data_IF_158652467303
#
_entry.id   IF_158652467303
#
_cell.length_a   1.000
_cell.length_b   1.000
_cell.length_c   1.000
_cell.angle_alpha   90.00
_cell.angle_beta   90.00
_cell.angle_gamma   90.00
#
_symmetry.space_group_name_H-M   'P 1'
#
loop_
_entity.id
_entity.type
_entity.pdbx_description
1 polymer ?
#
# COMPACT_ATOMS: atom_id res chain seq x y z
N UNK A 1 -62.28 9.56 -35.74
CA UNK A 1 -61.21 9.03 -35.06
C UNK A 1 -60.37 10.08 -34.40
N UNK A 2 -59.59 9.79 -33.41
CA UNK A 2 -58.09 10.11 -33.28
C UNK A 2 -58.28 11.50 -32.03
N UNK A 3 -58.21 10.26 -30.92
CA UNK A 3 -57.68 10.78 -29.23
C UNK A 3 -56.12 11.04 -29.90
N UNK A 4 -55.51 11.83 -29.94
CA UNK A 4 -53.87 12.09 -29.77
C UNK A 4 -53.67 12.29 -28.05
N UNK A 5 -53.35 11.02 -27.26
CA UNK A 5 -52.72 11.08 -25.97
C UNK A 5 -51.58 11.77 -26.08
N UNK A 6 -51.21 12.99 -25.34
CA UNK A 6 -49.74 13.29 -25.11
C UNK A 6 -49.13 12.54 -23.81
N UNK A 7 -48.58 11.42 -23.97
CA UNK A 7 -47.82 11.00 -23.10
C UNK A 7 -46.15 11.75 -22.63
N UNK A 8 -46.75 12.64 -21.40
CA UNK A 8 -45.57 13.16 -21.17
C UNK A 8 -44.61 11.85 -20.23
N UNK A 9 -43.85 11.36 -21.18
CA UNK A 9 -42.42 11.12 -20.40
C UNK A 9 -41.77 11.61 -19.48
N UNK A 10 -41.87 11.31 -18.10
CA UNK A 10 -41.03 12.03 -16.92
C UNK A 10 -40.10 11.16 -17.15
N UNK A 11 -38.85 11.26 -17.85
CA UNK A 11 -37.62 10.98 -17.57
C UNK A 11 -36.89 11.04 -16.27
N UNK A 12 -37.27 10.30 -15.50
CA UNK A 12 -36.84 10.49 -14.26
C UNK A 12 -35.27 10.23 -14.31
N UNK A 13 -34.44 11.38 -14.05
CA UNK A 13 -32.97 11.62 -13.71
C UNK A 13 -32.50 11.10 -12.65
N UNK A 14 -32.25 10.07 -12.08
CA UNK A 14 -31.71 9.61 -11.15
C UNK A 14 -30.84 10.25 -10.82
N UNK A 15 -30.69 10.98 -10.12
CA UNK A 15 -29.05 12.30 -9.42
C UNK A 15 -28.18 10.81 -8.79
N UNK A 16 -27.39 11.02 -9.35
CA UNK A 16 -26.20 9.90 -8.81
C UNK A 16 -25.45 10.88 -7.80
N UNK A 17 -25.63 10.46 -6.65
CA UNK A 17 -25.24 10.96 -5.53
C UNK A 17 -23.35 10.31 -5.36
N UNK A 18 -22.87 10.91 -5.15
CA UNK A 18 -21.61 10.49 -5.25
C UNK A 18 -21.40 9.93 -3.80
N UNK A 19 -20.68 8.43 -3.36
CA UNK A 19 -20.59 8.00 -2.55
C UNK A 19 -19.49 8.86 -1.64
N UNK A 20 -20.35 8.90 -0.17
CA UNK A 20 -19.13 9.88 0.89
C UNK A 20 -18.38 8.86 1.45
N UNK A 21 -17.31 10.01 1.01
CA UNK A 21 -16.00 9.53 2.13
C UNK A 21 -15.96 8.70 3.27
N UNK A 22 -15.67 7.72 3.51
CA UNK A 22 -15.55 6.83 4.51
C UNK A 22 -13.97 6.15 5.33
N UNK A 23 -13.75 7.39 6.48
CA UNK A 23 -12.70 6.98 6.68
C UNK A 23 -12.50 5.80 7.71
N UNK A 24 -11.20 5.09 7.55
CA UNK A 24 -11.17 3.93 8.18
C UNK A 24 -11.49 3.48 9.49
N UNK A 25 -10.81 5.33 10.68
CA UNK A 25 -11.50 4.86 11.88
C UNK A 25 -12.11 6.37 12.34
N UNK A 26 -12.42 6.50 12.99
CA UNK A 26 -12.99 8.16 13.94
C UNK A 26 -11.86 8.53 14.05
N UNK A 27 -12.01 10.11 13.71
CA UNK A 27 -10.47 11.15 14.18
C UNK A 27 -9.74 10.43 13.21
N UNK A 28 -9.37 10.14 12.20
CA UNK A 28 -8.86 10.25 10.85
C UNK A 28 -8.83 11.69 10.52
N UNK A 29 -7.55 12.60 10.71
CA UNK A 29 -6.62 13.26 10.20
C UNK A 29 -6.32 13.17 8.68
N UNK A 30 -7.33 13.90 7.52
CA UNK A 30 -6.37 13.86 6.20
C UNK A 30 -6.54 15.24 5.63
N UNK A 31 -5.47 16.11 5.64
CA UNK A 31 -5.17 17.10 5.13
C UNK A 31 -3.90 17.12 3.16
N UNK A 32 -4.68 18.11 2.84
CA UNK A 32 -3.92 18.12 1.63
C UNK A 32 -2.96 19.33 1.63
N UNK A 33 -2.10 19.01 0.71
CA UNK A 33 -0.98 20.53 -0.02
C UNK A 33 -0.83 19.68 -1.30
N UNK A 34 -0.37 21.25 -2.32
CA UNK A 34 -0.02 20.98 -3.36
C UNK A 34 1.73 21.10 -3.79
N UNK A 35 1.99 19.81 -3.70
CA UNK A 35 3.50 19.23 -3.83
C UNK A 35 3.91 19.25 -5.27
N UNK A 36 5.18 19.18 -6.03
CA UNK A 36 5.64 18.47 -6.83
C UNK A 36 6.38 17.09 -6.25
N UNK A 37 6.27 16.03 -7.06
CA UNK A 37 6.74 14.51 -6.39
C UNK A 37 8.31 15.30 -6.55
N UNK A 38 9.14 14.07 -5.68
CA UNK A 38 10.16 14.70 -5.57
C UNK A 38 11.34 14.31 -6.83
N UNK A 39 12.41 14.66 -7.32
CA UNK A 39 13.04 14.29 -8.40
C UNK A 39 13.57 13.65 -8.11
N UNK A 40 13.41 12.58 -9.09
CA UNK A 40 14.11 11.06 -8.76
C UNK A 40 15.61 10.81 -8.80
N UNK A 41 16.92 11.70 -9.44
CA UNK A 41 18.06 11.45 -8.95
C UNK A 41 18.42 11.97 -7.34
N UNK A 42 17.14 12.63 -6.52
CA UNK A 42 17.82 12.95 -5.06
C UNK A 42 16.56 12.50 -4.28
N UNK A 43 15.69 11.13 -4.47
CA UNK A 43 15.06 10.42 -3.63
C UNK A 43 15.75 9.00 -2.65
N UNK A 44 15.99 9.19 -1.89
CA UNK A 44 16.11 8.34 -0.84
C UNK A 44 15.51 6.93 -1.15
N UNK A 45 14.99 7.00 -1.52
CA UNK A 45 13.77 5.60 -1.86
C UNK A 45 14.08 5.00 -3.69
N UNK A 46 15.10 5.55 -4.24
CA UNK A 46 15.64 4.79 -5.50
C UNK A 46 16.99 3.87 -5.15
N UNK A 47 17.15 3.77 -6.41
CA UNK A 47 19.11 2.94 -6.80
C UNK A 47 18.88 1.48 -6.63
N UNK A 48 20.14 0.95 -6.35
CA UNK A 48 20.85 -0.23 -5.71
C UNK A 48 20.68 0.14 -4.53
N UNK A 49 20.43 -1.52 -3.72
CA UNK A 49 20.10 -1.17 -2.43
C UNK A 49 21.23 -0.91 -1.44
N UNK A 50 21.31 -0.11 -0.10
CA UNK A 50 22.23 0.68 0.47
C UNK A 50 21.60 1.23 1.68
N UNK A 51 22.93 1.60 2.92
CA UNK A 51 22.44 1.48 3.79
C UNK A 51 21.39 2.92 4.11
N UNK A 52 21.32 3.99 2.76
CA UNK A 52 20.77 5.10 2.92
C UNK A 52 19.40 4.69 2.81
N UNK A 53 18.99 4.06 1.74
CA UNK A 53 17.52 3.88 1.20
C UNK A 53 17.10 2.55 2.05
N UNK A 54 17.53 1.95 2.09
CA UNK A 54 17.18 0.96 3.33
C UNK A 54 16.93 1.36 4.74
N UNK A 55 17.62 2.54 5.16
CA UNK A 55 16.88 3.15 6.60
C UNK A 55 16.03 3.94 6.13
N UNK A 56 15.40 4.92 4.81
CA UNK A 56 14.31 5.41 4.32
C UNK A 56 13.39 4.88 4.52
N UNK A 57 13.56 3.54 3.45
CA UNK A 57 12.25 2.52 3.40
C UNK A 57 11.54 1.68 4.86
N UNK A 58 12.91 1.62 5.97
CA UNK A 58 12.54 1.67 6.92
C UNK A 58 11.70 2.57 8.00
N UNK A 59 12.58 3.73 7.56
CA UNK A 59 11.83 4.62 8.47
C UNK A 59 10.19 4.95 8.09
N UNK A 60 10.11 4.89 6.76
CA UNK A 60 8.66 5.18 6.25
C UNK A 60 7.83 3.66 7.04
N UNK A 61 8.07 2.66 6.68
CA UNK A 61 7.13 1.46 7.04
C UNK A 61 7.25 1.71 8.70
N UNK A 62 7.98 2.29 9.15
CA UNK A 62 8.02 1.46 11.48
C UNK A 62 6.98 1.79 11.73
N UNK A 63 5.97 2.63 11.39
CA UNK A 63 4.94 2.69 11.59
C UNK A 63 3.69 2.26 11.38
N UNK A 64 3.83 1.34 10.66
CA UNK A 64 2.41 1.15 9.38
C UNK A 64 1.79 0.09 10.39
N UNK A 65 2.19 -0.49 11.03
CA UNK A 65 0.86 -1.47 11.96
C UNK A 65 0.46 -0.44 13.25
N UNK A 66 -0.74 -0.83 13.13
CA UNK A 66 -1.90 -0.09 13.92
C UNK A 66 -2.94 -0.78 14.72
N UNK A 67 -2.93 -0.58 16.17
CA UNK A 67 -4.24 -0.94 16.65
C UNK A 67 -5.71 -0.43 15.99
N UNK A 68 -6.83 -1.04 16.45
CA UNK A 68 -8.25 -0.57 15.71
C UNK A 68 -9.12 -1.91 16.59
N UNK A 69 -10.34 -0.85 16.54
CA UNK A 69 -11.22 -1.15 17.58
C UNK A 69 -12.38 -2.39 16.75
N UNK A 70 -13.23 -3.17 17.29
CA UNK A 70 -14.33 -4.17 16.64
C UNK A 70 -15.03 -2.78 16.17
N UNK A 71 -15.64 -2.37 16.26
CA UNK A 71 -16.44 -1.35 15.75
C UNK A 71 -15.97 -0.63 14.58
N UNK A 72 -15.21 -0.39 14.63
CA UNK A 72 -13.87 0.50 13.14
C UNK A 72 -14.03 -0.91 12.33
N UNK A 73 -13.76 -1.97 12.43
CA UNK A 73 -13.41 -3.26 11.79
C UNK A 73 -14.90 -3.12 10.55
N UNK A 74 -16.19 -3.57 11.56
CA UNK A 74 -17.22 -3.66 11.41
C UNK A 74 -17.72 -2.81 10.77
N UNK A 75 -17.99 -1.34 10.32
CA UNK A 75 -18.15 -0.34 9.69
C UNK A 75 -17.36 -0.98 8.09
N UNK A 76 -16.13 -1.51 8.10
CA UNK A 76 -15.67 -1.62 7.02
C UNK A 76 -15.89 -3.10 6.34
N UNK A 77 -17.02 -3.95 6.93
CA UNK A 77 -16.91 -4.94 7.01
C UNK A 77 -15.97 -6.29 6.85
N UNK A 78 -15.03 -5.93 7.66
CA UNK A 78 -13.67 -6.45 7.97
C UNK A 78 -13.56 -7.31 9.33
N UNK A 79 -12.55 -8.67 9.35
CA UNK A 79 -11.87 -9.01 10.81
C UNK A 79 -10.61 -8.73 10.41
N UNK A 80 -9.67 -8.98 11.78
CA UNK A 80 -8.15 -9.20 11.69
C UNK A 80 -7.70 -9.74 12.95
N UNK A 81 -6.63 -9.75 12.75
CA UNK A 81 -5.82 -10.72 13.95
C UNK A 81 -6.10 -10.13 15.58
N UNK A 82 -6.55 -10.58 16.63
CA UNK A 82 -6.87 -9.67 17.87
C UNK A 82 -5.04 -9.44 18.48
N UNK A 83 -5.06 -8.57 19.06
CA UNK A 83 -3.54 -8.22 19.75
C UNK A 83 -3.45 -8.41 21.18
N UNK A 84 -2.23 -8.86 21.64
CA UNK A 84 -2.19 -9.24 22.95
C UNK A 84 -3.29 -7.93 23.81
N UNK A 85 -2.83 -6.99 23.79
CA UNK A 85 -3.27 -5.67 24.62
C UNK A 85 -4.55 -5.06 24.24
N UNK A 86 -5.57 -5.63 23.00
CA UNK A 86 -6.77 -5.66 23.06
C UNK A 86 -7.00 -4.84 21.49
N UNK A 87 -8.05 -5.00 20.90
CA UNK A 87 -7.89 -4.25 19.83
C UNK A 87 -7.34 -5.40 18.69
N UNK A 88 -7.46 -4.85 17.63
CA UNK A 88 -7.17 -5.51 16.12
C UNK A 88 -5.90 -4.66 15.42
N UNK A 89 -5.18 -5.71 14.94
CA UNK A 89 -3.84 -5.37 13.80
C UNK A 89 -4.49 -4.58 12.18
N UNK A 90 -3.88 -3.34 12.09
CA UNK A 90 -4.46 -3.27 10.84
C UNK A 90 -3.72 -2.48 10.21
N UNK A 91 -3.49 -2.07 8.92
CA UNK A 91 -2.74 -1.17 8.16
C UNK A 91 -3.44 -0.04 7.66
N UNK A 92 -3.45 0.89 7.42
CA UNK A 92 -4.16 2.00 6.65
C UNK A 92 -3.81 1.41 5.23
N UNK A 93 -4.81 1.93 4.52
CA UNK A 93 -4.48 1.24 2.60
C UNK A 93 -3.39 1.47 2.04
N UNK A 94 -2.34 2.93 2.48
CA UNK A 94 -1.45 3.42 1.76
C UNK A 94 -0.36 2.75 2.51
N UNK A 95 -0.09 1.99 3.67
CA UNK A 95 0.80 1.21 3.81
C UNK A 95 0.90 -0.47 3.35
N UNK A 96 -0.27 -0.63 3.07
CA UNK A 96 -0.63 -2.08 1.85
C UNK A 96 0.45 -1.62 0.61
N UNK A 97 -0.03 -0.02 0.16
CA UNK A 97 0.47 0.22 -1.21
C UNK A 97 2.28 -0.06 -1.10
N UNK A 98 2.37 1.23 0.04
CA UNK A 98 4.06 1.03 0.29
C UNK A 98 4.53 -0.31 0.39
N UNK A 99 3.99 -1.27 0.98
CA UNK A 99 4.33 -2.60 0.97
C UNK A 99 4.49 -3.02 0.00
N UNK A 100 3.72 -2.76 -1.16
CA UNK A 100 4.00 -3.37 -2.26
C UNK A 100 4.93 -2.61 -3.11
N UNK A 101 5.10 -1.48 -3.09
CA UNK A 101 6.01 -0.85 -3.66
C UNK A 101 7.59 -1.22 -3.11
N UNK A 102 8.01 -1.42 -1.73
CA UNK A 102 8.78 -1.94 -1.32
C UNK A 102 9.25 -3.30 -1.44
N UNK A 103 8.07 -4.26 -1.77
CA UNK A 103 8.41 -5.39 -2.27
C UNK A 103 8.34 -5.79 -3.79
N UNK A 104 8.07 -4.48 -4.62
CA UNK A 104 8.49 -4.66 -5.95
C UNK A 104 10.15 -3.94 -6.15
N UNK A 105 10.58 -3.41 -5.25
CA UNK A 105 12.06 -2.71 -5.71
C UNK A 105 13.02 -3.94 -4.79
N UNK A 106 12.40 -4.63 -3.88
CA UNK A 106 13.10 -5.88 -3.36
C UNK A 106 13.50 -6.91 -4.59
N UNK A 107 12.39 -6.85 -5.34
CA UNK A 107 11.83 -8.06 -6.26
C UNK A 107 13.19 -7.38 -7.80
N UNK A 108 13.12 -6.37 -7.71
CA UNK A 108 13.85 -5.66 -9.15
C UNK A 108 15.17 -5.80 -8.60
N UNK A 109 15.48 -5.76 -7.57
CA UNK A 109 16.88 -6.02 -6.84
C UNK A 109 17.22 -7.49 -6.12
N UNK A 110 16.55 -8.19 -6.42
CA UNK A 110 16.06 -9.82 -5.24
C UNK A 110 17.77 -10.27 -5.79
N UNK A 111 18.93 -10.00 -6.52
CA UNK A 111 20.12 -10.53 -6.29
C UNK A 111 20.79 -10.08 -5.09
N UNK A 112 20.32 -8.99 -4.80
CA UNK A 112 21.38 -8.25 -3.55
C UNK A 112 20.36 -8.41 -2.23
N UNK A 113 19.54 -9.37 -2.07
CA UNK A 113 18.35 -10.17 -1.04
C UNK A 113 19.01 -11.64 -0.77
N UNK A 114 19.34 -12.10 0.52
CA UNK A 114 19.69 -13.16 0.49
C UNK A 114 18.30 -13.93 0.16
N UNK A 115 17.12 -13.58 0.88
CA UNK A 115 16.06 -14.46 0.63
C UNK A 115 15.63 -14.51 -0.46
N UNK A 116 16.18 -13.80 -1.14
CA UNK A 116 15.56 -14.37 -3.43
C UNK A 116 17.01 -14.57 -3.81
N UNK A 117 18.01 -14.57 -2.91
CA UNK A 117 19.35 -15.65 -3.67
C UNK A 117 18.90 -17.05 -3.51
N UNK A 118 18.66 -17.68 -4.38
CA UNK A 118 18.81 -19.24 -4.57
C UNK A 118 16.94 -20.16 -4.37
N UNK A 119 16.04 -18.48 -4.74
CA UNK A 119 14.30 -19.67 -4.65
C UNK A 119 14.03 -20.60 -5.59
N UNK A 120 13.40 -21.79 -4.94
CA UNK A 120 13.35 -22.77 -5.57
C UNK A 120 12.54 -22.74 -6.75
N UNK A 121 11.86 -23.33 -7.92
CA UNK A 121 10.61 -23.55 -8.60
C UNK A 121 9.53 -22.93 -8.02
N UNK A 122 9.45 -23.76 -7.03
CA UNK A 122 8.12 -23.53 -5.80
C UNK A 122 8.42 -22.15 -5.30
N UNK A 123 9.51 -21.49 -4.87
CA UNK A 123 9.06 -20.33 -4.08
C UNK A 123 9.14 -19.31 -4.61
N UNK A 124 9.83 -19.14 -6.23
CA UNK A 124 9.77 -18.72 -7.29
C UNK A 124 8.50 -17.86 -7.71
N UNK A 125 7.83 -19.34 -8.27
CA UNK A 125 6.09 -19.41 -8.26
C UNK A 125 5.41 -18.70 -7.28
N UNK A 126 5.12 -18.79 -6.60
CA UNK A 126 4.57 -17.92 -5.06
C UNK A 126 5.04 -16.90 -5.41
N UNK A 127 6.60 -16.43 -5.38
CA UNK A 127 6.51 -14.82 -4.90
C UNK A 127 5.86 -14.25 -5.76
N UNK A 128 5.87 -14.82 -7.71
CA UNK A 128 5.49 -14.48 -8.68
C UNK A 128 3.64 -14.29 -8.61
N UNK A 129 3.09 -14.94 -8.07
CA UNK A 129 1.87 -14.48 -7.15
C UNK A 129 1.89 -13.03 -6.35
N UNK A 130 2.64 -13.29 -5.80
CA UNK A 130 2.74 -11.78 -4.83
C UNK A 130 3.01 -10.90 -5.28
N UNK A 131 3.99 -10.78 -6.65
CA UNK A 131 4.35 -9.73 -7.74
C UNK A 131 3.10 -9.22 -8.27
N UNK A 132 2.16 -10.06 -8.72
CA UNK A 132 0.96 -10.04 -9.68
C UNK A 132 -0.20 -9.22 -8.89
N UNK A 133 -0.05 -9.56 -7.58
CA UNK A 133 -0.93 -9.35 -6.55
C UNK A 133 -0.86 -7.35 -6.11
N UNK A 134 0.35 -7.08 -6.09
CA UNK A 134 0.99 -5.95 -5.89
C UNK A 134 0.70 -4.99 -6.76
N UNK A 135 1.13 -5.31 -8.18
CA UNK A 135 0.72 -4.84 -9.52
C UNK A 135 -0.37 -4.62 -9.51
N UNK A 136 -1.52 -5.34 -8.78
CA UNK A 136 -3.29 -5.33 -9.03
C UNK A 136 -3.35 -4.20 -8.04
N UNK A 137 -3.10 -4.51 -6.97
CA UNK A 137 -3.14 -3.30 -5.53
C UNK A 137 -3.09 -2.21 -6.08
N UNK A 138 -1.84 -1.88 -6.73
CA UNK A 138 -1.11 -0.23 -7.27
C UNK A 138 -2.26 0.15 -8.58
N UNK A 139 -2.52 -0.92 -9.48
CA UNK A 139 -3.44 -0.45 -10.59
C UNK A 139 -4.52 0.17 -10.06
N UNK A 140 -5.62 -1.14 -9.24
CA UNK A 140 -6.75 -0.39 -8.69
C UNK A 140 -6.83 0.62 -7.61
N UNK A 141 -5.74 0.79 -6.84
CA UNK A 141 -5.34 1.82 -6.46
C UNK A 141 -5.56 3.27 -7.16
N UNK A 142 -4.50 3.44 -8.11
CA UNK A 142 -4.77 4.44 -9.28
C UNK A 142 -6.10 4.72 -9.84
N UNK A 143 -6.54 3.56 -10.00
CA UNK A 143 -8.29 4.11 -10.78
C UNK A 143 -8.89 4.40 -10.01
N UNK A 144 -8.58 4.14 -8.62
CA UNK A 144 -9.97 3.80 -7.46
C UNK A 144 -9.66 5.84 -7.28
N UNK A 145 -8.43 6.44 -7.04
CA UNK A 145 -7.92 7.48 -7.03
C UNK A 145 -7.69 8.61 -8.19
N UNK A 146 -7.36 8.14 -9.02
CA UNK A 146 -7.36 9.06 -10.22
C UNK A 146 -7.07 10.45 -10.10
N UNK A 147 -5.84 10.09 -10.47
CA UNK A 147 -5.21 12.25 -10.55
C UNK A 147 -5.53 12.92 -11.24
N UNK A 148 -6.61 13.56 -11.62
CA UNK A 148 -6.73 14.33 -12.25
C UNK A 148 -6.83 15.62 -12.58
N UNK A 149 -5.63 16.46 -11.79
CA UNK A 149 -5.19 17.58 -11.41
C UNK A 149 -3.88 17.89 -11.88
N UNK A 150 -3.92 16.80 -12.67
CA UNK A 150 -2.32 16.94 -13.25
C UNK A 150 -2.36 16.48 -14.37
N UNK A 151 -1.52 17.14 -15.07
CA UNK A 151 -1.62 16.67 -17.26
C UNK A 151 -0.45 16.47 -17.33
N UNK A 152 -0.18 14.70 -17.16
CA UNK A 152 1.11 14.49 -18.57
C UNK A 152 1.22 14.89 -19.51
N UNK A 153 2.28 15.96 -19.99
CA UNK A 153 2.34 16.11 -21.63
C UNK A 153 3.66 15.61 -21.93
N UNK A 154 3.13 16.23 -23.45
CA UNK A 154 4.76 15.60 -24.19
C UNK A 154 5.27 16.87 -24.43
N UNK A 155 6.73 16.71 -25.35
CA UNK A 155 7.38 17.95 -25.65
C UNK A 155 8.01 16.65 -27.37
N UNK A 156 8.53 17.47 -27.95
CA UNK A 156 9.42 17.23 -28.91
C UNK A 156 11.03 16.97 -28.35
N UNK A 157 11.26 16.18 -29.00
CA UNK A 157 13.10 15.48 -28.81
C UNK A 157 13.68 15.51 -30.36
N UNK A 158 15.23 16.17 -30.39
CA UNK A 158 15.81 15.95 -31.66
C UNK A 158 16.26 14.67 -31.86
N UNK A 159 16.59 13.83 -30.65
CA UNK A 159 17.04 12.06 -30.97
C UNK A 159 15.92 11.21 -30.99
N UNK A 160 14.44 11.39 -31.04
CA UNK A 160 13.34 10.80 -31.12
C UNK A 160 12.06 10.75 -32.19
N UNK A 161 11.88 10.20 -33.04
CA UNK A 161 11.06 10.20 -34.01
C UNK A 161 10.13 10.24 -33.65
N UNK A 162 9.05 10.51 -32.24
CA UNK A 162 7.91 10.65 -31.64
C UNK A 162 7.89 11.80 -30.64
N UNK A 163 6.77 12.22 -29.92
CA UNK A 163 6.90 12.90 -28.62
C UNK A 163 6.92 12.19 -27.43
N UNK A 164 7.83 12.34 -26.42
CA UNK A 164 8.31 11.68 -25.57
C UNK A 164 7.57 12.18 -24.49
N UNK A 165 7.83 12.35 -23.19
CA UNK A 165 6.96 12.98 -21.99
C UNK A 165 8.13 13.81 -21.78
N UNK A 166 6.90 15.15 -21.18
CA UNK A 166 7.93 16.24 -20.51
C UNK A 166 7.87 15.68 -18.85
N UNK A 167 9.29 15.70 -18.80
CA UNK A 167 9.43 15.67 -17.33
C UNK A 167 9.44 16.49 -16.25
N UNK A 168 8.95 17.76 -16.78
CA UNK A 168 8.99 18.77 -15.92
C UNK A 168 7.81 18.36 -15.18
N UNK A 169 8.42 18.52 -14.09
CA UNK A 169 7.44 18.49 -12.71
C UNK A 169 6.19 19.75 -12.03
N UNK A 170 5.01 18.82 -12.10
CA UNK A 170 3.80 19.45 -12.27
C UNK A 170 3.52 19.69 -10.55
N UNK A 171 2.38 20.40 -9.97
CA UNK A 171 1.93 20.25 -8.79
C UNK A 171 0.66 19.12 -8.98
N UNK A 172 1.01 18.34 -7.41
CA UNK A 172 -0.28 17.30 -7.68
C UNK A 172 -0.71 17.51 -5.91
N UNK A 173 -2.61 17.03 -6.25
CA UNK A 173 -2.81 17.34 -4.44
C UNK A 173 -2.55 16.19 -4.07
N UNK A 174 -1.32 16.04 -2.46
CA UNK A 174 -1.00 15.05 -2.37
C UNK A 174 -1.50 15.18 -0.90
N UNK A 175 -1.85 14.00 -0.03
CA UNK A 175 -1.94 13.83 1.31
C UNK A 175 -0.99 14.56 2.07
N UNK A 176 -0.86 15.68 3.06
CA UNK A 176 0.43 15.63 3.56
C UNK A 176 0.58 14.89 5.08
N UNK A 177 1.56 14.22 4.45
CA UNK A 177 2.04 13.25 5.37
C UNK A 177 2.63 13.09 7.06
N UNK A 178 3.12 14.37 6.93
CA UNK A 178 3.58 14.82 8.50
C UNK A 178 2.09 14.79 9.30
N UNK A 179 1.08 15.45 9.02
CA UNK A 179 -0.06 15.88 9.16
C UNK A 179 -1.10 15.00 9.90
N UNK A 180 -0.78 13.35 8.76
CA UNK A 180 -1.53 12.14 8.46
C UNK A 180 -0.75 11.59 9.78
N UNK A 181 0.65 11.04 9.65
CA UNK A 181 1.43 10.51 10.66
C UNK A 181 1.33 11.27 12.09
N UNK A 182 1.29 12.38 12.31
CA UNK A 182 1.32 13.16 13.66
C UNK A 182 0.02 13.24 14.33
N UNK A 183 -1.08 13.68 13.88
CA UNK A 183 -2.51 14.35 14.68
C UNK A 183 -2.88 12.95 15.04
N UNK A 184 -3.47 11.87 13.94
CA UNK A 184 -4.44 11.03 13.96
C UNK A 184 -3.90 9.26 14.36
N UNK A 185 -2.50 9.23 14.21
CA UNK A 185 -1.82 7.73 13.92
C UNK A 185 -0.72 7.33 15.02
N UNK A 186 -0.08 8.48 15.83
CA UNK A 186 0.95 8.00 16.12
C UNK A 186 0.98 7.15 17.58
N UNK A 187 -0.52 8.01 18.50
CA UNK A 187 -0.90 6.80 19.45
C UNK A 187 -1.74 5.21 19.49
N UNK A 188 -1.69 5.19 18.04
CA UNK A 188 -2.52 4.08 17.34
C UNK A 188 -1.17 2.97 17.20
N UNK A 189 0.28 3.09 17.17
CA UNK A 189 1.21 2.27 16.10
C UNK A 189 1.36 1.05 17.32
N UNK A 190 1.39 -0.17 17.01
CA UNK A 190 1.50 -1.29 17.81
C UNK A 190 2.95 -0.97 17.57
N UNK A 191 3.67 -1.48 18.86
CA UNK A 191 5.36 -1.40 18.85
C UNK A 191 6.07 -2.82 17.73
N UNK A 192 7.09 -2.74 17.71
CA UNK A 192 8.07 -4.09 17.76
C UNK A 192 7.57 -5.08 17.83
N UNK A 193 7.91 -4.69 19.17
CA UNK A 193 8.24 -5.78 20.63
C UNK A 193 7.06 -6.54 20.36
N UNK A 194 5.22 -6.07 20.33
CA UNK A 194 4.22 -6.75 20.16
C UNK A 194 3.53 -7.44 19.33
N UNK A 195 4.43 -7.09 18.13
CA UNK A 195 3.98 -7.22 16.63
C UNK A 195 5.34 -8.77 16.65
N UNK A 196 6.04 -8.39 17.48
CA UNK A 196 7.40 -10.13 17.53
C UNK A 196 6.52 -11.21 18.41
N UNK A 197 6.02 -10.57 18.88
CA UNK A 197 5.29 -11.42 19.97
C UNK A 197 3.72 -12.00 19.45
N UNK A 198 3.58 -12.04 18.64
CA UNK A 198 2.36 -12.65 17.46
C UNK A 198 2.74 -14.07 17.12
N UNK A 199 2.17 -14.82 18.07
CA UNK A 199 2.15 -16.66 17.67
C UNK A 199 0.99 -16.61 16.54
N UNK A 200 1.26 -17.63 15.59
CA UNK A 200 0.31 -18.01 14.76
C UNK A 200 -0.70 -19.41 15.72
N UNK A 201 -1.64 -19.26 15.99
CA UNK A 201 -2.27 -20.39 16.46
C UNK A 201 -2.58 -21.68 16.31
N UNK A 202 -2.63 -21.14 14.68
CA UNK A 202 -2.98 -22.39 13.98
C UNK A 202 -2.08 -23.30 13.46
N UNK A 203 -1.19 -22.78 13.46
CA UNK A 203 0.28 -24.02 13.53
C UNK A 203 0.65 -24.21 15.05
N UNK A 204 0.50 -25.92 15.32
CA UNK A 204 1.06 -26.73 16.33
C UNK A 204 2.68 -25.95 16.39
N UNK A 205 3.20 -26.39 17.62
CA UNK A 205 4.57 -25.63 18.51
C UNK A 205 5.40 -26.72 17.43
N UNK A 206 5.74 -26.28 16.25
CA UNK A 206 7.16 -26.82 15.43
C UNK A 206 8.44 -26.57 16.00
N UNK A 207 8.10 -25.95 17.47
CA UNK A 207 9.70 -25.80 18.11
C UNK A 207 10.11 -26.62 18.53
N UNK A 208 9.61 -27.99 18.82
CA UNK A 208 9.86 -29.16 19.56
C UNK A 208 10.67 -29.99 18.64
N UNK A 209 10.54 -29.36 17.22
CA UNK A 209 11.55 -30.37 16.00
C UNK A 209 12.59 -29.74 15.12
N UNK A 210 12.56 -28.25 15.52
CA UNK A 210 14.23 -27.79 15.04
C UNK A 210 15.00 -27.87 15.92
N UNK A 211 15.37 -28.47 17.22
CA UNK A 211 15.86 -28.83 18.17
C UNK A 211 16.74 -29.89 18.21
N UNK A 212 16.11 -31.14 17.68
CA UNK A 212 16.42 -32.13 17.37
C UNK A 212 16.96 -32.62 15.98
N UNK A 213 17.28 -31.76 15.15
CA UNK A 213 18.17 -32.00 13.58
C UNK A 213 19.70 -31.35 14.32
N UNK A 214 19.99 -30.80 15.07
CA UNK A 214 21.33 -30.26 15.44
C UNK A 214 22.60 -30.71 16.18
N UNK A 215 22.34 -32.13 16.78
CA UNK A 215 22.58 -33.03 17.82
C UNK A 215 23.30 -34.49 16.52
N UNK A 216 22.73 -34.43 15.55
CA UNK A 216 23.22 -35.78 14.55
C UNK A 216 23.30 -35.66 13.31
N UNK A 217 24.91 -35.28 13.15
CA UNK A 217 25.61 -35.27 12.23
C UNK A 217 27.30 -34.62 12.20
N UNK A 218 27.79 -35.10 13.23
CA UNK A 218 29.41 -34.64 13.38
C UNK A 218 29.71 -36.19 13.34
N UNK A 219 30.17 -37.26 12.24
CA UNK A 219 31.56 -37.68 12.12
C UNK A 219 32.22 -37.14 11.33
#
# INVERSE_FOLDING_TARGET
MLYTALSVIFTRTAIHKSAPRKDAFAGLVVDYEFKKYDFFPNSSYIGEPGPENEKAWHDLMDSMAIRVTAEELAVHDQQSVPLPNGGYLAWLGVFHELHCVKLLRHWSWREHYPEFANLSAFEMAHNMVHIDHCLEVLRSSALCRADTEALSVFKWNEKSPKPIFNTKRIDHRCVNWDSLMASSYVDRVVTKEELDSLVNPLLEDDAAHVTSNKVIQRK
#
